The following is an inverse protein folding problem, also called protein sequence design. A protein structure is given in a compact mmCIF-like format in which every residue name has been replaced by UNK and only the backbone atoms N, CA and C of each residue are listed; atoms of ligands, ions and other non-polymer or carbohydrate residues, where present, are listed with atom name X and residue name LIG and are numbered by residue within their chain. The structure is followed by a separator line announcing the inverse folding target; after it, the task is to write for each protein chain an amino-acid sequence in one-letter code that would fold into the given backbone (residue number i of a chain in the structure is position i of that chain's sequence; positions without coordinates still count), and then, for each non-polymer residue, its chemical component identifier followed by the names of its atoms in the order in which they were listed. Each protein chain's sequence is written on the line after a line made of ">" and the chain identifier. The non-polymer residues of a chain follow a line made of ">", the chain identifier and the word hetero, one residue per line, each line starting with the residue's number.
data_IF_867939332585
#
_entry.id   IF_867939332585
#
_cell.length_a   1.000
_cell.length_b   1.000
_cell.length_c   1.000
_cell.angle_alpha   90.00
_cell.angle_beta   90.00
_cell.angle_gamma   90.00
#
_symmetry.space_group_name_H-M   'P 1'
#
loop_
_entity.id
_entity.type
_entity.pdbx_description
1 polymer ?
#
# COMPACT_ATOMS: atom_id res chain seq x y z
N UNK A 1 -13.59 7.93 -39.29
CA UNK A 1 -13.88 7.36 -38.50
C UNK A 1 -12.73 6.47 -38.51
N UNK A 2 -12.10 7.08 -37.36
CA UNK A 2 -10.71 6.43 -36.37
C UNK A 2 -11.41 4.53 -36.08
N UNK A 3 -10.91 4.09 -36.85
CA UNK A 3 -10.85 2.29 -36.00
C UNK A 3 -10.26 2.01 -34.78
N UNK A 4 -11.37 2.25 -33.79
CA UNK A 4 -11.49 1.93 -32.30
C UNK A 4 -10.36 0.33 -32.58
N UNK A 5 -9.15 0.21 -32.83
CA UNK A 5 -8.90 -0.70 -31.78
C UNK A 5 -9.23 -1.18 -30.52
N UNK A 6 -10.00 -2.35 -30.60
CA UNK A 6 -10.57 -2.96 -29.36
C UNK A 6 -9.60 -3.35 -28.44
N UNK A 7 -8.75 -2.17 -28.17
CA UNK A 7 -7.53 -2.86 -26.66
C UNK A 7 -8.28 -4.10 -25.93
N UNK A 8 -7.18 -5.01 -25.67
CA UNK A 8 -7.80 -6.20 -25.19
C UNK A 8 -8.16 -5.79 -24.04
N UNK A 9 -9.35 -6.08 -23.45
CA UNK A 9 -10.08 -5.79 -21.94
C UNK A 9 -9.16 -6.80 -21.00
N UNK A 10 -8.83 -6.65 -19.88
CA UNK A 10 -7.95 -6.98 -18.74
C UNK A 10 -8.09 -8.63 -18.59
N UNK A 11 -7.21 -9.43 -18.27
CA UNK A 11 -7.55 -10.50 -18.00
C UNK A 11 -7.55 -10.50 -16.86
N UNK A 12 -8.30 -12.00 -16.52
CA UNK A 12 -8.89 -12.80 -15.41
C UNK A 12 -7.78 -12.18 -14.48
N UNK A 13 -8.18 -10.98 -13.55
CA UNK A 13 -7.22 -10.66 -12.49
C UNK A 13 -7.73 -11.15 -11.15
N UNK A 14 -6.86 -11.52 -10.34
CA UNK A 14 -7.17 -11.30 -8.70
C UNK A 14 -5.96 -10.94 -7.91
N UNK A 15 -6.11 -10.35 -7.18
CA UNK A 15 -5.17 -9.45 -5.60
C UNK A 15 -4.74 -8.44 -6.60
N UNK A 16 -5.58 -7.55 -7.34
CA UNK A 16 -4.77 -6.64 -7.70
C UNK A 16 -4.93 -5.47 -7.06
N UNK A 17 -4.89 -4.46 -6.89
CA UNK A 17 -5.39 -3.03 -6.30
C UNK A 17 -5.98 -2.23 -7.14
N UNK A 18 -6.80 -1.32 -6.82
CA UNK A 18 -7.58 -0.56 -7.64
C UNK A 18 -7.85 1.02 -6.61
N UNK A 19 -8.05 1.90 -7.33
CA UNK A 19 -8.18 3.10 -6.62
C UNK A 19 -8.64 4.38 -8.06
N UNK A 20 -9.25 5.38 -7.77
CA UNK A 20 -9.39 6.36 -8.01
C UNK A 20 -9.04 7.62 -8.15
N UNK A 21 -8.95 8.14 -9.33
CA UNK A 21 -8.16 9.66 -9.14
C UNK A 21 -8.83 10.61 -10.48
N UNK A 22 -9.17 11.89 -10.40
CA UNK A 22 -10.06 12.10 -11.20
C UNK A 22 -11.63 11.49 -11.37
N UNK A 23 -11.52 11.10 -12.65
CA UNK A 23 -12.20 10.14 -13.72
C UNK A 23 -11.80 9.27 -14.30
N UNK A 24 -10.58 8.84 -13.67
CA UNK A 24 -9.97 7.45 -13.75
C UNK A 24 -10.17 6.57 -12.61
N UNK A 25 -10.54 5.22 -13.11
CA UNK A 25 -10.38 3.89 -12.48
C UNK A 25 -9.00 3.77 -12.73
N UNK A 26 -7.69 3.36 -11.80
CA UNK A 26 -7.09 2.47 -11.87
C UNK A 26 -6.96 0.69 -11.49
N UNK A 27 -6.03 0.33 -11.89
CA UNK A 27 -5.88 -1.44 -11.49
C UNK A 27 -4.27 -1.42 -11.75
N UNK A 28 -3.79 -1.97 -10.81
CA UNK A 28 -2.60 -1.95 -10.52
C UNK A 28 -2.07 -3.45 -10.04
N UNK A 29 -0.94 -3.98 -10.49
CA UNK A 29 -0.44 -5.66 -10.16
C UNK A 29 -1.73 -6.60 -10.17
N UNK A 30 -1.76 -7.60 -9.27
CA UNK A 30 -2.33 -8.98 -9.41
C UNK A 30 -1.66 -10.06 -10.53
N UNK A 31 -2.75 -11.18 -10.68
CA UNK A 31 -1.96 -12.20 -11.37
C UNK A 31 -3.25 -12.51 -12.16
N UNK A 32 -3.07 -12.92 -13.38
CA UNK A 32 -3.97 -13.96 -14.24
C UNK A 32 -4.19 -15.05 -13.53
N UNK A 33 -5.59 -15.40 -12.98
CA UNK A 33 -6.78 -16.59 -12.64
C UNK A 33 -6.36 -18.21 -13.25
N UNK A 34 -5.96 -17.90 -14.34
CA UNK A 34 -5.84 -18.89 -15.33
C UNK A 34 -4.42 -19.04 -15.22
N UNK A 35 -3.46 -18.79 -16.15
CA UNK A 35 -1.94 -18.66 -15.67
C UNK A 35 -0.94 -18.81 -14.61
N UNK A 36 -1.37 -18.15 -13.87
CA UNK A 36 -0.65 -17.99 -12.51
C UNK A 36 -0.01 -16.56 -13.09
N UNK A 37 0.27 -15.78 -13.60
CA UNK A 37 1.39 -14.75 -14.10
C UNK A 37 1.16 -13.19 -13.61
N UNK A 38 2.00 -13.13 -13.34
CA UNK A 38 1.90 -11.44 -12.44
C UNK A 38 2.06 -10.40 -13.60
N UNK A 39 0.95 -9.70 -12.94
CA UNK A 39 0.74 -8.66 -14.01
C UNK A 39 1.48 -7.53 -13.36
N UNK A 40 2.31 -6.94 -14.11
CA UNK A 40 3.02 -5.64 -13.82
C UNK A 40 2.70 -4.81 -14.81
N UNK A 41 1.46 -4.36 -15.11
CA UNK A 41 1.07 -3.13 -15.28
C UNK A 41 -0.03 -2.29 -14.59
N UNK A 42 -0.26 -1.14 -15.49
CA UNK A 42 -1.19 -0.42 -14.70
C UNK A 42 -2.15 0.44 -16.32
N UNK A 43 -3.15 -0.05 -15.67
CA UNK A 43 -4.30 0.22 -16.22
C UNK A 43 -5.56 1.45 -15.89
N UNK A 44 -5.16 2.18 -16.58
CA UNK A 44 -6.45 3.24 -16.21
C UNK A 44 -7.62 3.04 -17.27
N UNK A 45 -8.73 3.13 -16.77
CA UNK A 45 -10.58 2.75 -17.56
C UNK A 45 -10.75 4.45 -17.01
N UNK A 46 -11.37 5.36 -18.25
CA UNK A 46 -11.43 6.56 -18.18
C UNK A 46 -13.06 6.71 -18.11
N UNK A 47 -13.69 7.16 -17.26
CA UNK A 47 -15.43 6.80 -16.73
C UNK A 47 -16.36 7.50 -17.25
N UNK A 48 -15.72 8.27 -18.27
CA UNK A 48 -16.68 9.28 -19.00
C UNK A 48 -16.65 8.73 -20.60
N UNK A 49 -14.92 8.47 -21.06
CA UNK A 49 -14.84 8.46 -22.44
C UNK A 49 -15.06 7.15 -22.78
N UNK A 50 -15.15 6.04 -21.85
CA UNK A 50 -15.00 4.80 -21.73
C UNK A 50 -13.72 4.05 -22.37
N UNK A 51 -12.80 4.79 -22.28
CA UNK A 51 -11.43 4.20 -22.80
C UNK A 51 -10.35 3.91 -21.69
N UNK A 52 -10.06 2.64 -21.95
CA UNK A 52 -9.21 1.59 -21.22
C UNK A 52 -7.71 1.80 -21.90
N UNK A 53 -6.82 2.02 -20.98
CA UNK A 53 -5.25 2.74 -21.47
C UNK A 53 -4.48 1.48 -20.81
N UNK A 54 -3.40 0.68 -20.95
CA UNK A 54 -2.51 0.02 -20.10
C UNK A 54 -0.86 1.29 -20.39
N UNK A 55 -0.78 0.91 -19.49
CA UNK A 55 0.83 1.80 -19.13
C UNK A 55 1.98 0.29 -18.17
N UNK A 56 3.05 0.61 -19.07
CA UNK A 56 3.86 -0.06 -18.75
C UNK A 56 4.90 0.33 -17.46
N UNK A 57 5.62 0.08 -16.89
CA UNK A 57 6.72 1.01 -15.55
C UNK A 57 7.75 0.86 -16.93
N UNK A 58 8.89 2.07 -16.17
CA UNK A 58 9.84 2.50 -17.00
C UNK A 58 10.88 1.19 -16.86
N UNK A 59 10.96 0.32 -18.09
CA UNK A 59 11.96 -0.63 -18.50
C UNK A 59 13.24 -0.80 -18.09
N UNK A 60 13.86 -1.86 -17.32
CA UNK A 60 15.15 -1.97 -16.73
C UNK A 60 14.84 -2.12 -14.91
N UNK A 61 14.02 -1.86 -14.23
CA UNK A 61 13.93 -1.38 -12.79
C UNK A 61 13.77 -2.43 -11.77
N UNK A 62 13.26 -4.01 -12.57
CA UNK A 62 12.45 -4.61 -11.71
C UNK A 62 11.12 -5.09 -12.31
N UNK A 63 10.55 -5.66 -11.94
CA UNK A 63 9.29 -5.87 -12.12
C UNK A 63 8.76 -5.09 -11.20
N UNK A 64 7.25 -4.50 -10.90
CA UNK A 64 6.20 -4.28 -10.66
C UNK A 64 5.98 -5.00 -9.27
N UNK A 65 6.48 -5.68 -7.65
CA UNK A 65 6.32 -6.65 -7.58
C UNK A 65 4.46 -6.89 -7.18
N UNK A 66 4.49 -8.35 -7.09
CA UNK A 66 3.21 -9.02 -7.15
C UNK A 66 1.76 -8.35 -6.66
N UNK A 67 2.20 -7.61 -5.56
CA UNK A 67 1.41 -6.93 -4.40
C UNK A 67 1.01 -5.45 -3.89
N UNK A 68 1.75 -4.01 -5.32
CA UNK A 68 1.82 -3.04 -5.14
C UNK A 68 0.81 -2.40 -4.69
N UNK A 69 1.03 -1.50 -3.58
CA UNK A 69 -0.38 -0.91 -2.98
C UNK A 69 -0.18 0.43 -3.39
N UNK A 70 -1.26 0.90 -3.50
CA UNK A 70 -1.39 2.23 -4.31
C UNK A 70 -2.42 3.13 -3.45
N UNK A 71 -2.04 4.47 -3.63
CA UNK A 71 -2.74 5.29 -3.07
C UNK A 71 -2.76 6.57 -4.31
N UNK A 72 -3.90 7.49 -4.06
CA UNK A 72 -3.64 8.52 -4.89
C UNK A 72 -4.08 9.93 -4.11
N UNK A 73 -3.53 11.07 -5.00
CA UNK A 73 -3.70 12.35 -4.47
C UNK A 73 -3.52 13.26 -6.16
N UNK A 74 -4.21 14.24 -6.18
CA UNK A 74 -3.85 15.22 -7.33
C UNK A 74 -4.50 14.37 -8.36
N UNK A 75 -3.43 14.59 -9.65
CA UNK A 75 -3.26 13.66 -10.77
C UNK A 75 -2.69 12.41 -10.89
N UNK A 76 -1.78 12.51 -9.45
CA UNK A 76 -1.30 11.12 -9.04
C UNK A 76 -1.42 10.02 -8.28
N UNK A 77 -1.41 9.07 -8.92
CA UNK A 77 -1.16 7.53 -8.47
C UNK A 77 0.22 7.22 -7.82
N UNK A 78 0.54 6.65 -6.48
CA UNK A 78 1.53 6.32 -5.68
C UNK A 78 1.40 4.89 -5.80
N UNK A 79 2.74 4.31 -5.74
CA UNK A 79 2.63 3.03 -6.07
C UNK A 79 3.91 2.75 -5.35
N UNK A 80 3.82 1.46 -4.11
CA UNK A 80 4.57 1.28 -3.30
C UNK A 80 4.55 -0.65 -3.51
N UNK A 81 6.04 -0.64 -4.16
CA UNK A 81 5.93 -2.16 -4.14
C UNK A 81 6.11 -3.25 -3.04
N UNK A 82 5.50 -4.15 -2.56
CA UNK A 82 5.78 -5.49 -1.32
C UNK A 82 6.77 -6.01 -1.86
N UNK A 83 8.10 -6.28 -1.08
CA UNK A 83 8.53 -6.78 -1.10
C UNK A 83 8.65 -8.63 -0.86
N UNK A 84 7.99 -8.88 0.27
CA UNK A 84 8.05 -10.12 1.00
C UNK A 84 7.77 -11.31 0.62
N UNK A 85 6.59 -11.13 -0.26
CA UNK A 85 5.51 -12.48 -0.57
C UNK A 85 6.47 -13.56 -0.99
N UNK A 86 7.47 -13.16 -2.26
CA UNK A 86 7.87 -13.84 -3.03
C UNK A 86 9.15 -14.35 -3.54
N UNK A 87 10.01 -13.51 -3.06
CA UNK A 87 11.65 -13.68 -3.38
C UNK A 87 12.40 -14.41 -2.49
N UNK A 88 12.96 -14.90 -2.71
CA UNK A 88 14.23 -15.96 -1.89
C UNK A 88 15.06 -15.10 -1.98
N UNK A 89 15.59 -13.90 -2.38
CA UNK A 89 16.02 -12.69 -2.33
C UNK A 89 15.95 -11.49 -1.19
N UNK A 90 16.85 -11.77 0.05
CA UNK A 90 16.68 -11.40 1.45
C UNK A 90 16.82 -9.76 0.95
N UNK A 91 16.95 -9.14 -0.22
CA UNK A 91 18.07 -7.78 -0.62
C UNK A 91 16.43 -7.48 -1.35
N UNK A 92 15.73 -7.68 -1.66
CA UNK A 92 14.27 -6.92 -2.42
C UNK A 92 13.66 -6.27 -0.98
N UNK A 93 14.20 -4.85 -1.16
CA UNK A 93 13.47 -3.88 -0.81
C UNK A 93 12.59 -3.17 -1.24
N UNK A 94 11.76 -2.32 -0.32
CA UNK A 94 10.57 -1.30 -1.29
C UNK A 94 10.60 -0.10 -1.88
N UNK A 95 10.31 0.12 -3.61
CA UNK A 95 10.32 1.16 -4.27
C UNK A 95 9.13 1.69 -3.62
N UNK A 96 9.26 2.64 -4.20
CA UNK A 96 7.89 4.16 -4.53
C UNK A 96 8.40 4.62 -5.93
N UNK A 97 7.05 4.34 -6.68
CA UNK A 97 6.51 5.37 -8.07
C UNK A 97 5.58 6.22 -7.74
N UNK A 98 5.48 6.89 -8.48
CA UNK A 98 4.60 7.97 -8.58
C UNK A 98 4.22 7.61 -10.52
N UNK A 99 2.98 7.81 -11.04
CA UNK A 99 2.42 7.93 -12.26
C UNK A 99 1.12 9.15 -12.24
N UNK A 100 1.36 9.77 -13.15
CA UNK A 100 0.54 11.15 -13.30
C UNK A 100 0.01 10.63 -14.30
N UNK A 101 -1.56 10.49 -14.53
CA UNK A 101 -2.78 9.91 -14.74
C UNK A 101 -2.99 11.12 -15.97
N UNK A 102 -2.96 11.80 -16.37
CA UNK A 102 -3.02 13.38 -17.24
C UNK A 102 -2.30 12.97 -18.94
N UNK A 103 -1.01 12.73 -18.33
CA UNK A 103 0.30 12.87 -19.14
C UNK A 103 1.07 11.25 -19.44
N UNK A 104 0.77 10.72 -18.52
CA UNK A 104 0.82 8.64 -18.72
C UNK A 104 2.40 8.90 -17.89
N UNK A 105 2.95 9.98 -17.42
CA UNK A 105 4.24 10.42 -17.20
C UNK A 105 4.91 9.41 -15.59
N UNK A 106 6.00 8.55 -15.65
CA UNK A 106 6.30 7.93 -14.85
C UNK A 106 7.46 8.40 -13.72
N UNK A 107 7.64 8.78 -12.55
CA UNK A 107 8.60 9.17 -11.33
C UNK A 107 9.27 8.63 -10.55
N UNK A 108 10.03 7.59 -10.69
CA UNK A 108 11.09 7.18 -9.05
C UNK A 108 10.93 8.21 -8.08
N UNK A 109 10.10 7.52 -6.97
CA UNK A 109 10.32 8.64 -5.96
C UNK A 109 11.47 8.19 -4.87
N UNK A 110 11.39 7.02 -4.76
CA UNK A 110 12.73 6.00 -3.62
C UNK A 110 12.75 4.91 -4.77
N UNK A 111 14.19 4.55 -4.79
CA UNK A 111 14.68 2.94 -4.61
C UNK A 111 15.69 2.86 -3.93
N UNK A 112 15.87 1.87 -2.97
CA UNK A 112 16.94 1.35 -2.66
C UNK A 112 17.94 1.21 -3.16
N UNK A 113 18.76 0.88 -2.60
CA UNK A 113 20.16 0.87 -3.43
C UNK A 113 21.38 0.03 -2.04
N UNK A 114 21.65 -0.96 -2.51
CA UNK A 114 23.03 -1.51 -1.90
C UNK A 114 24.29 -0.54 -1.64
N UNK A 115 24.41 -0.75 -0.37
CA UNK A 115 25.34 0.72 0.36
C UNK A 115 24.64 1.51 0.86
N UNK A 116 23.90 2.24 0.39
CA UNK A 116 23.10 3.39 1.19
C UNK A 116 22.72 3.19 2.47
N UNK A 117 22.87 3.21 3.81
CA UNK A 117 21.99 2.90 5.00
C UNK A 117 21.16 3.88 6.00
N UNK A 118 21.49 5.30 5.45
CA UNK A 118 20.82 6.38 6.66
C UNK A 118 19.42 6.62 6.22
N UNK A 119 18.90 5.98 4.94
CA UNK A 119 17.42 6.25 4.38
C UNK A 119 16.89 4.72 4.52
N UNK A 120 17.40 3.59 4.66
CA UNK A 120 16.72 2.34 4.74
C UNK A 120 15.29 2.21 5.24
N UNK A 121 14.14 1.99 4.55
CA UNK A 121 13.22 1.33 4.88
C UNK A 121 13.40 -0.06 5.62
N UNK A 122 13.10 -0.45 7.00
CA UNK A 122 13.12 -1.43 7.25
C UNK A 122 12.36 -2.36 7.00
N UNK A 123 12.58 -3.94 6.68
CA UNK A 123 12.04 -5.21 6.02
C UNK A 123 10.98 -5.14 6.65
N UNK A 124 9.72 -4.55 5.95
CA UNK A 124 8.53 -4.94 6.59
C UNK A 124 7.24 -5.17 5.71
N UNK A 125 5.95 -5.94 6.13
CA UNK A 125 4.94 -6.17 5.51
C UNK A 125 4.20 -5.07 5.88
N UNK A 126 4.20 -4.87 3.89
CA UNK A 126 2.80 -3.48 4.03
C UNK A 126 1.36 -3.82 4.22
N UNK A 127 0.46 -3.67 5.12
CA UNK A 127 -0.66 -3.24 5.24
C UNK A 127 -1.55 -2.31 4.68
N UNK A 128 -1.13 -1.18 5.05
CA UNK A 128 -1.71 -0.60 4.01
C UNK A 128 -0.48 1.13 3.91
N UNK A 129 -1.17 1.31 2.53
CA UNK A 129 -0.55 2.42 1.67
C UNK A 129 -1.16 3.81 1.55
N UNK A 130 -0.82 4.97 1.57
CA UNK A 130 -1.78 6.10 1.49
C UNK A 130 -0.57 7.96 1.83
N UNK A 131 -1.93 8.58 0.76
CA UNK A 131 -1.10 9.54 1.28
C UNK A 131 -1.58 10.86 1.92
N UNK A 132 -0.87 11.73 2.80
CA UNK A 132 -1.41 12.44 3.64
C UNK A 132 -0.38 13.96 3.81
N UNK A 133 -0.35 14.95 4.17
CA UNK A 133 0.27 16.23 3.97
C UNK A 133 1.82 15.98 3.44
N UNK A 134 1.71 16.25 2.63
CA UNK A 134 2.97 16.22 1.17
C UNK A 134 3.61 15.09 1.55
N UNK A 135 3.62 13.75 1.87
CA UNK A 135 3.81 12.30 2.67
C UNK A 135 3.00 11.47 2.62
N UNK A 136 3.84 10.19 2.14
CA UNK A 136 3.41 8.83 1.86
C UNK A 136 3.90 7.96 3.21
N UNK A 137 2.63 7.76 3.70
CA UNK A 137 2.60 6.49 4.49
C UNK A 137 2.37 5.44 4.65
N UNK A 138 3.37 4.54 5.29
CA UNK A 138 3.76 2.72 5.24
C UNK A 138 3.25 2.72 6.42
N UNK A 139 2.46 1.42 6.51
CA UNK A 139 1.73 1.25 7.73
C UNK A 139 1.94 -0.47 7.53
N UNK A 140 2.46 -1.08 8.54
CA UNK A 140 3.12 -2.72 8.36
C UNK A 140 3.45 -3.09 9.49
N UNK A 141 3.54 -4.33 9.41
CA UNK A 141 4.34 -5.06 10.59
C UNK A 141 6.04 -5.06 10.44
N UNK A 142 6.98 -5.12 11.03
CA UNK A 142 8.16 -5.37 10.80
C UNK A 142 8.91 -6.57 10.68
N UNK A 143 9.16 -7.04 9.94
CA UNK A 143 10.33 -8.42 9.64
C UNK A 143 11.48 -8.35 10.88
N UNK A 144 11.76 -9.62 11.13
CA UNK A 144 12.74 -9.46 12.42
C UNK A 144 13.75 -10.12 11.51
N UNK A 145 15.08 -9.71 11.13
CA UNK A 145 15.91 -10.57 10.36
C UNK A 145 16.72 -11.60 11.22
N UNK A 146 16.17 -11.70 12.09
CA UNK A 146 17.06 -12.68 13.05
C UNK A 146 16.51 -14.20 13.10
N UNK A 147 14.80 -14.38 12.78
CA UNK A 147 14.04 -15.10 13.15
C UNK A 147 13.56 -15.72 12.00
N UNK A 148 14.06 -16.00 11.17
CA UNK A 148 14.16 -16.64 9.72
C UNK A 148 13.51 -18.03 9.03
N UNK A 149 13.63 -19.02 10.06
CA UNK A 149 12.95 -20.31 9.71
C UNK A 149 11.85 -20.92 10.80
N UNK A 150 11.67 -20.60 11.94
CA UNK A 150 11.08 -21.31 12.94
C UNK A 150 9.53 -20.63 13.11
N UNK A 151 9.46 -19.87 13.01
CA UNK A 151 7.62 -18.60 13.25
C UNK A 151 6.35 -19.29 12.15
N UNK A 152 7.10 -19.92 10.90
CA UNK A 152 5.91 -20.23 10.04
C UNK A 152 4.79 -21.76 10.79
N UNK A 153 5.54 -22.35 11.48
CA UNK A 153 4.90 -23.39 12.12
C UNK A 153 4.75 -23.68 13.56
N UNK A 154 5.35 -22.62 13.92
CA UNK A 154 4.80 -22.88 15.89
C UNK A 154 3.21 -22.44 15.93
N UNK A 155 2.45 -23.35 15.69
CA UNK A 155 0.90 -22.89 16.12
C UNK A 155 0.53 -22.30 16.78
N UNK A 156 1.81 -21.47 17.80
CA UNK A 156 1.38 -20.67 19.16
C UNK A 156 0.89 -19.88 18.73
N UNK A 157 -0.31 -18.95 18.96
CA UNK A 157 -1.21 -17.86 18.48
C UNK A 157 -0.81 -16.96 19.73
N UNK A 158 0.79 -16.21 19.66
CA UNK A 158 1.17 -15.50 19.88
C UNK A 158 0.94 -14.38 19.86
N UNK A 159 -0.20 -13.75 19.54
CA UNK A 159 -0.82 -12.60 19.15
C UNK A 159 0.14 -11.30 19.68
N UNK A 160 0.50 -11.63 21.22
CA UNK A 160 0.97 -10.24 21.93
C UNK A 160 2.32 -9.92 21.39
N UNK A 161 3.17 -10.71 20.86
CA UNK A 161 4.32 -10.40 19.82
C UNK A 161 4.46 -9.45 18.37
N UNK A 162 3.20 -10.41 17.62
CA UNK A 162 2.67 -9.38 16.41
C UNK A 162 2.06 -8.23 16.63
N UNK A 163 1.54 -7.81 17.47
CA UNK A 163 0.81 -6.42 17.65
C UNK A 163 2.55 -5.44 18.47
N UNK A 164 3.36 -5.78 18.68
CA UNK A 164 4.30 -5.08 18.90
C UNK A 164 5.11 -4.65 18.02
N UNK A 165 5.32 -5.28 16.54
CA UNK A 165 5.95 -4.64 15.54
C UNK A 165 5.17 -3.94 15.08
N UNK A 166 4.09 -3.42 15.16
CA UNK A 166 3.41 -2.65 14.26
C UNK A 166 3.57 -1.25 14.27
N UNK A 167 3.97 -1.27 12.71
CA UNK A 167 4.92 0.69 12.69
C UNK A 167 4.19 0.75 11.65
N UNK A 168 4.23 2.72 11.84
CA UNK A 168 4.15 3.85 10.36
C UNK A 168 5.08 4.26 10.43
N UNK A 169 5.48 3.92 9.06
CA UNK A 169 6.76 4.94 8.47
C UNK A 169 5.79 6.01 7.36
N UNK A 170 6.46 7.27 7.87
CA UNK A 170 6.35 8.33 6.58
C UNK A 170 8.06 8.93 5.84
N UNK A 171 7.47 8.56 4.52
CA UNK A 171 8.22 9.04 3.24
C UNK A 171 7.76 10.64 3.06
N UNK A 172 8.66 11.41 3.13
CA UNK A 172 8.79 12.96 2.53
C UNK A 172 8.94 12.91 1.11
N UNK A 173 8.44 13.16 -0.05
CA UNK A 173 8.33 13.04 -1.09
C UNK A 173 9.65 14.35 -1.21
N UNK A 174 9.16 15.13 -0.71
CA UNK A 174 10.20 16.67 -1.61
C UNK A 174 11.72 16.06 -1.13
N UNK A 175 11.82 15.64 0.35
CA UNK A 175 12.84 15.12 1.08
C UNK A 175 13.52 14.08 0.23
N UNK A 176 12.74 13.13 0.16
CA UNK A 176 13.00 12.02 -0.98
C UNK A 176 13.05 10.72 0.91
N UNK A 177 13.30 11.29 2.08
CA UNK A 177 13.77 10.65 3.38
C UNK A 177 12.14 9.65 4.12
N UNK A 178 12.31 8.51 4.72
CA UNK A 178 11.81 8.26 5.73
C UNK A 178 12.00 8.42 6.77
N UNK A 179 11.08 8.24 7.72
CA UNK A 179 10.72 8.42 9.10
C UNK A 179 9.97 7.96 10.11
N UNK A 180 10.36 7.14 11.02
CA UNK A 180 9.64 6.61 11.67
C UNK A 180 8.46 7.38 12.44
N UNK A 181 6.99 7.16 12.14
CA UNK A 181 6.00 7.94 12.76
C UNK A 181 5.51 7.39 14.47
N UNK A 182 5.68 8.23 15.32
CA UNK A 182 5.36 7.66 16.85
C UNK A 182 4.09 7.45 17.15
N UNK A 183 4.04 6.57 17.74
CA UNK A 183 2.58 6.16 18.19
C UNK A 183 2.41 5.94 19.47
N UNK A 184 1.37 6.22 20.02
CA UNK A 184 0.99 6.37 21.53
C UNK A 184 -0.32 5.55 22.01
N UNK A 185 -0.46 5.06 22.60
CA UNK A 185 -1.72 3.68 23.28
C UNK A 185 -1.59 2.44 22.32
N UNK A 186 -2.77 1.75 22.93
CA UNK A 186 -2.05 -0.03 22.56
C UNK A 186 -2.89 0.38 21.04
N UNK A 187 -2.01 -0.44 20.29
CA UNK A 187 -1.74 -0.72 18.42
C UNK A 187 -3.14 -1.58 18.09
N UNK A 188 -3.88 -1.92 16.79
CA UNK A 188 -4.93 -2.25 16.41
C UNK A 188 -4.15 -3.85 16.23
N UNK A 189 -4.66 -5.28 16.94
CA UNK A 189 -4.35 -6.46 16.31
C UNK A 189 -4.88 -6.77 14.83
N UNK A 190 -3.88 -6.87 14.33
CA UNK A 190 -4.34 -6.92 12.20
C UNK A 190 -3.71 -8.26 12.17
N UNK A 191 -4.84 -9.31 11.76
CA UNK A 191 -4.35 -10.00 10.77
C UNK A 191 -4.50 -9.83 9.24
N UNK A 192 -3.41 -10.40 8.34
CA UNK A 192 -4.30 -10.29 6.71
C UNK A 192 -4.28 -8.69 6.17
N UNK A 193 -4.87 -8.56 5.36
CA UNK A 193 -4.78 -7.23 4.65
C UNK A 193 -6.23 -6.65 5.28
N UNK A 194 -5.87 -5.18 5.83
CA UNK A 194 -6.86 -4.39 6.31
C UNK A 194 -7.14 -3.55 5.49
N UNK A 195 -8.77 -3.57 5.63
CA UNK A 195 -9.41 -2.42 5.22
C UNK A 195 -9.11 -0.89 5.73
N UNK A 196 -8.73 0.18 5.10
CA UNK A 196 -8.13 1.68 6.14
C UNK A 196 -8.66 2.51 5.13
N UNK A 197 -8.63 3.75 5.79
CA UNK A 197 -8.92 5.19 4.82
C UNK A 197 -8.56 6.67 5.71
N UNK A 198 -7.54 7.23 5.05
CA UNK A 198 -7.68 8.37 5.94
C UNK A 198 -9.10 9.39 5.68
N UNK A 199 -9.59 9.80 6.98
CA UNK A 199 -10.71 11.04 6.72
C UNK A 199 -9.86 12.24 7.38
N UNK A 200 -10.44 13.44 6.65
CA UNK A 200 -10.43 14.50 7.31
C UNK A 200 -11.64 15.29 8.04
N UNK A 201 -11.49 15.35 9.12
CA UNK A 201 -12.66 15.79 9.80
C UNK A 201 -12.49 17.03 9.47
N UNK A 202 -13.99 17.39 9.02
CA UNK A 202 -14.58 19.06 8.46
C UNK A 202 -14.42 20.11 9.45
N UNK A 203 -15.01 19.46 10.73
CA UNK A 203 -15.47 20.43 11.65
C UNK A 203 -14.84 21.04 12.51
N UNK A 204 -13.82 20.21 13.19
CA UNK A 204 -13.04 20.85 14.46
C UNK A 204 -11.34 20.13 14.23
N UNK A 205 -10.93 21.34 13.91
CA UNK A 205 -9.58 21.36 13.85
C UNK A 205 -8.96 20.88 12.13
N UNK A 206 -8.03 20.61 11.26
CA UNK A 206 -7.72 19.94 10.47
C UNK A 206 -6.76 18.49 10.78
N UNK A 207 -7.54 17.94 11.75
CA UNK A 207 -7.28 16.83 12.94
C UNK A 207 -7.52 15.68 11.07
N UNK A 208 -6.63 15.14 10.85
CA UNK A 208 -6.49 13.69 10.11
C UNK A 208 -6.60 12.75 10.84
N UNK A 209 -7.21 11.83 10.30
CA UNK A 209 -7.41 10.41 10.90
C UNK A 209 -7.53 9.48 10.25
N UNK A 210 -6.54 8.31 10.22
CA UNK A 210 -6.74 7.67 9.56
C UNK A 210 -7.66 5.97 10.70
N UNK A 211 -8.93 5.63 10.19
CA UNK A 211 -9.46 4.20 10.27
C UNK A 211 -9.08 3.56 9.74
N UNK A 212 -9.34 1.94 10.80
CA UNK A 212 -9.01 0.95 10.44
C UNK A 212 -9.76 0.01 10.86
N UNK A 213 -10.76 -0.69 9.83
CA UNK A 213 -11.90 -1.52 10.64
C UNK A 213 -10.97 -2.85 10.89
N UNK A 214 -11.69 -3.57 11.70
CA UNK A 214 -11.43 -5.52 11.73
C UNK A 214 -11.61 -5.51 10.64
N UNK A 215 -10.47 -6.92 10.60
CA UNK A 215 -11.02 -7.97 9.32
C UNK A 215 -11.20 -9.25 9.71
N UNK A 216 -11.25 -9.29 11.30
CA UNK A 216 -11.73 -10.59 11.65
C UNK A 216 -12.59 -11.19 10.78
N UNK A 217 -12.68 -12.60 10.08
CA UNK A 217 -13.61 -13.29 9.15
C UNK A 217 -14.51 -13.63 9.99
N UNK A 218 -14.26 -14.13 11.18
CA UNK A 218 -15.27 -15.22 12.18
C UNK A 218 -15.68 -14.48 13.42
N UNK A 219 -15.40 -12.79 13.23
CA UNK A 219 -15.97 -12.65 14.43
C UNK A 219 -17.58 -11.91 14.45
N UNK A 220 -17.98 -12.03 15.28
CA UNK A 220 -19.53 -11.21 15.57
C UNK A 220 -19.72 -9.86 15.65
N UNK A 221 -18.08 -9.31 16.40
CA UNK A 221 -18.23 -7.79 16.16
C UNK A 221 -17.47 -7.17 14.35
N UNK A 222 -17.21 -7.81 13.48
CA UNK A 222 -16.84 -7.69 12.28
C UNK A 222 -17.67 -5.85 12.25
N UNK A 223 -16.74 -5.03 12.03
CA UNK A 223 -17.05 -3.57 11.71
C UNK A 223 -17.65 -2.91 13.21
N UNK A 224 -17.95 -3.70 14.12
CA UNK A 224 -18.62 -2.99 15.20
C UNK A 224 -17.48 -1.69 15.74
N UNK A 225 -16.43 -2.41 15.50
CA UNK A 225 -15.43 -1.29 15.89
C UNK A 225 -14.40 -1.06 14.92
N UNK A 226 -13.95 0.53 15.08
CA UNK A 226 -13.31 1.04 14.56
C UNK A 226 -11.56 1.54 15.39
N UNK A 227 -10.65 1.10 14.57
CA UNK A 227 -9.46 1.50 15.44
C UNK A 227 -9.17 3.33 14.35
N UNK A 228 -8.74 4.06 15.81
CA UNK A 228 -8.15 5.69 15.04
C UNK A 228 -7.49 5.66 15.15
N UNK A 229 -6.81 6.47 14.12
CA UNK A 229 -4.81 6.46 14.68
C UNK A 229 -5.19 8.64 14.51
N UNK A 230 -5.12 9.53 15.45
CA UNK A 230 -4.70 10.51 15.41
C UNK A 230 -3.47 10.77 15.18
N UNK A 231 -2.94 11.84 13.69
CA UNK A 231 -1.70 12.14 12.98
C UNK A 231 -1.41 13.30 13.96
N UNK A 232 -2.27 14.30 14.81
CA UNK A 232 -2.11 15.34 15.55
C UNK A 232 -1.30 14.71 16.74
N UNK A 233 -2.23 14.22 17.64
CA UNK A 233 -1.65 13.70 18.70
C UNK A 233 -0.60 12.44 19.01
N UNK A 234 -0.50 11.90 17.59
CA UNK A 234 0.26 10.54 17.48
C UNK A 234 -0.36 9.06 18.23
N UNK A 235 -1.76 9.10 18.93
CA UNK A 235 -2.64 8.41 19.48
C UNK A 235 -3.47 7.36 18.40
N UNK A 236 -3.39 6.38 19.06
CA UNK A 236 -4.32 5.07 18.82
C UNK A 236 -5.71 5.39 19.89
N UNK A 237 -6.86 5.54 19.37
CA UNK A 237 -8.35 5.10 20.17
C UNK A 237 -8.99 3.79 19.33
N UNK A 238 -9.96 3.50 20.25
CA UNK A 238 -10.48 2.26 19.73
C UNK A 238 -12.51 2.91 20.18
N UNK A 239 -13.07 3.02 18.77
CA UNK A 239 -14.45 3.01 18.69
C UNK A 239 -15.23 2.41 18.08
N UNK A 240 -16.64 2.55 19.00
CA UNK A 240 -17.97 1.58 18.53
C UNK A 240 -18.27 2.41 16.93
N UNK A 241 -18.93 1.86 16.43
CA UNK A 241 -19.48 2.65 15.01
C UNK A 241 -20.49 2.63 14.77
#
# INVERSE_FOLDING_TARGET
>A
MDNIILEALPESRIFYNMASVLEFLIFCGGYDCKSGAACYDLWSYNTISGVLKQYYPPTGQGYIYWYPKICTYGNKVYICDDPIIHDDNPNSNSSIFSFNVIDGNWEILYKHYEGCDDNKLPRMSIQLFFYHNESLYIYGTLLNDDLSNDLEYSGVDDNSIRNSRLVIYKFCVKRAMWSRVEQIGAKPTLRGRVPGSIFKNQYYCKVNRLYIFHHEIDTPNKFREVWIFNFCTKTWTKRET
#
